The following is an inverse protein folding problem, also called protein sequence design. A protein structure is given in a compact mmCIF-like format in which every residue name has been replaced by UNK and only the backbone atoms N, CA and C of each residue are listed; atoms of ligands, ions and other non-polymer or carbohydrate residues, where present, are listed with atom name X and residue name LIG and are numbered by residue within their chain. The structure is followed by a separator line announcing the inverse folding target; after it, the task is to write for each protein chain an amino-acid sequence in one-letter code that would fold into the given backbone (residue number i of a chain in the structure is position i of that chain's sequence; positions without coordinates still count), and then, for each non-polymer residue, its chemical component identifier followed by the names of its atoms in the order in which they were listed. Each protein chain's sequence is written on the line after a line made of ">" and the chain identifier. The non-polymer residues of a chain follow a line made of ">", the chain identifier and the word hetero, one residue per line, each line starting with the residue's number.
data_IF_179850731006
#
_entry.id   IF_179850731006
#
_cell.length_a   1.000
_cell.length_b   1.000
_cell.length_c   1.000
_cell.angle_alpha   90.00
_cell.angle_beta   90.00
_cell.angle_gamma   90.00
#
_symmetry.space_group_name_H-M   'P 1'
#
loop_
_entity.id
_entity.type
_entity.pdbx_description
1 polymer ?
#
# COMPACT_ATOMS: atom_id res chain seq x y z
N UNK A 1 8.43 -5.55 -86.92
CA UNK A 1 8.21 -4.77 -86.48
C UNK A 1 7.53 -5.53 -85.03
N UNK A 2 8.15 -5.69 -84.27
CA UNK A 2 7.78 -6.54 -83.09
C UNK A 2 7.77 -5.69 -82.12
N UNK A 3 6.67 -5.70 -81.50
CA UNK A 3 6.55 -4.47 -80.15
C UNK A 3 6.21 -5.64 -78.92
N UNK A 4 7.51 -5.64 -77.73
CA UNK A 4 7.92 -6.05 -77.03
C UNK A 4 6.47 -5.64 -75.77
N UNK A 5 5.83 -6.34 -75.18
CA UNK A 5 4.64 -5.27 -73.71
C UNK A 5 5.69 -5.52 -72.79
N UNK A 6 6.33 -5.22 -72.18
CA UNK A 6 6.72 -5.06 -70.78
C UNK A 6 5.19 -4.97 -69.99
N UNK A 7 5.15 -6.32 -69.25
CA UNK A 7 4.13 -6.76 -67.70
C UNK A 7 5.28 -6.15 -66.72
N UNK A 8 4.77 -5.23 -66.02
CA UNK A 8 5.14 -4.84 -64.98
C UNK A 8 4.70 -5.40 -63.77
N UNK A 9 4.97 -6.77 -63.12
CA UNK A 9 3.95 -6.96 -62.12
C UNK A 9 4.85 -6.44 -60.99
N UNK A 10 3.31 -5.69 -60.21
CA UNK A 10 3.48 -4.93 -58.86
C UNK A 10 3.61 -5.70 -58.12
N UNK A 11 4.50 -6.27 -57.26
CA UNK A 11 4.20 -7.02 -56.55
C UNK A 11 4.00 -6.09 -54.76
N UNK A 12 2.57 -6.33 -54.95
CA UNK A 12 2.11 -5.09 -53.14
C UNK A 12 2.69 -6.28 -52.25
N UNK A 13 3.77 -5.42 -51.61
CA UNK A 13 4.11 -5.92 -50.47
C UNK A 13 3.07 -5.28 -48.84
N UNK A 14 1.82 -6.08 -48.96
CA UNK A 14 1.15 -6.06 -47.70
C UNK A 14 1.86 -6.56 -46.66
N UNK A 15 2.68 -5.74 -45.75
CA UNK A 15 2.93 -6.00 -44.63
C UNK A 15 1.88 -6.37 -43.99
N UNK A 16 1.68 -7.47 -42.89
CA UNK A 16 0.81 -8.20 -42.49
C UNK A 16 1.33 -7.28 -40.63
N UNK A 17 0.33 -6.40 -40.53
CA UNK A 17 0.48 -5.78 -39.45
C UNK A 17 0.41 -6.51 -38.08
N UNK A 18 1.57 -7.07 -37.89
CA UNK A 18 1.39 -7.81 -36.43
C UNK A 18 0.66 -7.00 -35.45
N UNK A 19 -0.22 -7.83 -35.01
CA UNK A 19 -0.96 -7.15 -33.24
C UNK A 19 0.06 -7.23 -32.73
N UNK A 20 0.53 -6.12 -31.82
CA UNK A 20 1.19 -6.19 -30.45
C UNK A 20 1.03 -7.25 -29.70
N UNK A 21 2.05 -7.84 -29.52
CA UNK A 21 2.44 -8.89 -28.49
C UNK A 21 1.11 -8.35 -27.29
N UNK A 22 0.02 -9.19 -26.84
CA UNK A 22 -0.62 -8.95 -25.97
C UNK A 22 0.50 -9.42 -24.59
N UNK A 23 0.43 -9.07 -23.49
CA UNK A 23 1.41 -9.41 -22.15
C UNK A 23 0.66 -9.47 -21.04
N UNK A 24 0.37 -10.31 -20.58
CA UNK A 24 -0.21 -10.94 -19.49
C UNK A 24 0.44 -10.22 -17.64
N UNK A 25 0.16 -10.01 -17.33
CA UNK A 25 0.44 -9.08 -15.73
C UNK A 25 -0.47 -9.66 -14.67
N UNK A 26 0.49 -10.38 -13.31
CA UNK A 26 -0.49 -10.47 -12.44
C UNK A 26 0.09 -9.37 -11.52
N UNK A 27 -0.97 -9.77 -10.54
CA UNK A 27 -0.79 -8.25 -9.67
C UNK A 27 -1.23 -8.74 -8.31
N UNK A 28 -0.52 -9.02 -7.46
CA UNK A 28 -0.82 -9.64 -6.36
C UNK A 28 -0.49 -9.23 -5.04
N UNK A 29 -1.49 -8.53 -4.39
CA UNK A 29 -1.62 -7.93 -3.14
C UNK A 29 -1.47 -8.37 -1.87
N UNK A 30 -1.48 -7.98 -0.68
CA UNK A 30 -1.61 -8.85 0.33
C UNK A 30 -2.67 -8.84 0.89
N UNK A 31 -3.83 -8.17 0.32
CA UNK A 31 -5.48 -8.46 0.37
C UNK A 31 -6.45 -7.63 -0.64
N UNK A 32 -7.49 -8.09 -0.61
CA UNK A 32 -8.39 -7.45 -1.37
C UNK A 32 -9.22 -6.39 -0.84
N UNK A 33 -9.38 -6.50 0.49
CA UNK A 33 -10.96 -5.70 1.10
C UNK A 33 -10.81 -4.08 1.29
N UNK A 34 -9.51 -4.13 1.80
CA UNK A 34 -9.21 -2.60 2.03
C UNK A 34 -9.26 -1.43 1.26
N UNK A 35 -9.89 -0.51 1.45
CA UNK A 35 -9.40 0.19 0.40
C UNK A 35 -7.91 0.86 -0.36
N UNK A 36 -6.82 0.51 0.45
CA UNK A 36 -5.92 0.54 -0.02
C UNK A 36 -5.71 0.10 -1.79
N UNK A 37 -5.69 -1.56 -0.99
CA UNK A 37 -5.47 -2.25 -2.06
C UNK A 37 -6.82 -2.23 -3.37
N UNK A 38 -7.91 -2.00 -2.75
CA UNK A 38 -8.93 -1.29 -4.11
C UNK A 38 -8.13 -0.20 -5.10
N UNK A 39 -7.76 0.33 -4.12
CA UNK A 39 -6.53 1.55 -4.92
C UNK A 39 -5.45 1.22 -5.94
N UNK A 40 -4.56 0.02 -5.56
CA UNK A 40 -3.30 -0.21 -6.17
C UNK A 40 -4.30 -1.55 -7.63
N UNK A 41 -5.71 -1.80 -7.40
CA UNK A 41 -6.25 -2.44 -8.43
C UNK A 41 -7.11 -1.37 -9.63
N UNK A 42 -7.06 -0.44 -8.82
CA UNK A 42 -7.54 0.43 -9.59
C UNK A 42 -6.89 1.36 -10.65
N UNK A 43 -5.35 1.46 -9.85
CA UNK A 43 -4.20 2.20 -10.87
C UNK A 43 -3.66 0.81 -11.27
N UNK A 44 -3.67 -0.38 -11.73
CA UNK A 44 -3.25 -1.48 -12.57
C UNK A 44 -4.36 -1.57 -13.71
N UNK A 45 -5.19 -1.37 -13.19
CA UNK A 45 -6.56 -1.32 -14.48
C UNK A 45 -6.12 -0.26 -15.10
N UNK A 46 -5.77 1.54 -14.97
CA UNK A 46 -5.57 2.36 -15.61
C UNK A 46 -4.21 2.46 -16.32
N UNK A 47 -3.71 1.52 -15.78
CA UNK A 47 -2.19 1.42 -16.92
C UNK A 47 -2.49 0.52 -17.59
N UNK A 48 -3.09 -0.81 -17.72
CA UNK A 48 -3.44 -1.44 -18.66
C UNK A 48 -4.39 -0.61 -19.78
N UNK A 49 -5.47 0.00 -19.56
CA UNK A 49 -5.99 0.62 -20.42
C UNK A 49 -5.26 1.46 -21.00
N UNK A 50 -4.25 2.24 -20.39
CA UNK A 50 -3.86 3.05 -21.21
C UNK A 50 -2.72 2.46 -22.44
N UNK A 51 -1.88 1.58 -21.88
CA UNK A 51 -1.26 0.39 -22.79
C UNK A 51 -1.75 -0.11 -23.79
N UNK A 52 -3.07 -0.68 -23.65
CA UNK A 52 -3.57 -1.29 -24.66
C UNK A 52 -3.46 -2.76 -24.89
N UNK A 53 -2.62 -3.40 -24.80
CA UNK A 53 -2.09 -4.47 -24.94
C UNK A 53 -1.39 -5.27 -23.69
N UNK A 54 -2.28 -4.80 -22.53
CA UNK A 54 -1.65 -5.33 -21.47
C UNK A 54 -3.00 -6.46 -20.81
N UNK A 55 -3.27 -7.25 -20.38
CA UNK A 55 -4.23 -8.33 -19.52
C UNK A 55 -3.74 -8.38 -18.12
N UNK A 56 -4.25 -7.21 -17.00
CA UNK A 56 -4.32 -7.70 -15.36
C UNK A 56 -4.65 -8.66 -14.82
N UNK A 57 -4.33 -10.02 -14.45
CA UNK A 57 -4.75 -10.81 -13.42
C UNK A 57 -4.72 -9.97 -12.06
N UNK A 58 -5.66 -9.90 -11.43
CA UNK A 58 -5.38 -9.39 -10.14
C UNK A 58 -6.15 -10.50 -9.12
N UNK A 59 -5.41 -10.72 -8.12
CA UNK A 59 -5.06 -12.25 -7.57
C UNK A 59 -4.82 -11.97 -6.27
N UNK A 60 -5.66 -12.41 -5.17
CA UNK A 60 -5.21 -12.10 -3.82
C UNK A 60 -5.56 -13.49 -2.82
N UNK A 61 -5.10 -13.46 -1.52
CA UNK A 61 -5.03 -14.38 -0.87
C UNK A 61 -7.00 -13.65 -0.07
N UNK A 62 -7.33 -14.63 0.60
CA UNK A 62 -8.48 -14.39 1.25
C UNK A 62 -8.38 -13.13 2.14
N UNK A 63 -7.07 -12.84 2.99
CA UNK A 63 -7.21 -12.51 4.21
C UNK A 63 -5.55 -12.00 4.02
N UNK A 64 -4.95 -10.82 4.81
CA UNK A 64 -3.72 -9.95 4.54
C UNK A 64 -2.89 -10.86 5.81
N UNK A 65 -3.20 -11.77 6.44
CA UNK A 65 -2.43 -12.82 7.43
C UNK A 65 -2.37 -14.34 6.70
N UNK A 66 -3.07 -14.42 5.76
CA UNK A 66 -2.64 -15.46 4.69
C UNK A 66 -1.80 -16.02 3.79
N UNK A 67 -0.42 -16.43 4.36
CA UNK A 67 0.62 -16.41 3.86
C UNK A 67 0.66 -17.33 3.11
N UNK A 68 -0.17 -18.89 3.28
CA UNK A 68 0.32 -19.53 2.34
C UNK A 68 -0.86 -19.48 1.39
N UNK A 69 -1.95 -18.64 1.55
CA UNK A 69 -2.71 -18.21 0.20
C UNK A 69 -1.87 -17.78 -0.97
N UNK A 70 -0.81 -16.46 -0.50
CA UNK A 70 -0.51 -15.66 -1.21
C UNK A 70 1.00 -16.40 -1.80
N UNK A 71 1.81 -17.27 -1.41
CA UNK A 71 2.30 -18.06 -1.82
C UNK A 71 1.66 -18.84 -2.71
N UNK A 72 0.48 -19.37 -2.52
CA UNK A 72 0.05 -20.10 -3.46
C UNK A 72 -0.38 -19.82 -5.04
N UNK A 73 -1.04 -18.16 -4.77
CA UNK A 73 -1.09 -17.32 -5.88
C UNK A 73 -0.16 -16.80 -6.11
N UNK A 74 1.46 -17.11 -6.15
CA UNK A 74 2.23 -16.74 -6.85
C UNK A 74 2.76 -18.14 -7.58
N UNK A 75 2.78 -19.09 -6.76
CA UNK A 75 2.87 -20.77 -7.55
C UNK A 75 2.01 -20.68 -8.98
N UNK A 76 1.00 -20.47 -8.86
CA UNK A 76 -0.15 -20.61 -9.27
C UNK A 76 0.61 -20.01 -11.21
N UNK A 77 0.53 -18.33 -10.95
CA UNK A 77 0.99 -17.31 -11.64
C UNK A 77 2.44 -17.55 -12.49
N UNK A 78 3.54 -18.43 -12.00
CA UNK A 78 4.50 -18.90 -11.96
C UNK A 78 4.18 -19.98 -12.80
N UNK A 79 3.41 -20.95 -13.18
CA UNK A 79 2.64 -22.37 -13.29
C UNK A 79 2.39 -21.38 -14.92
N UNK A 80 1.06 -20.58 -14.42
CA UNK A 80 0.54 -20.06 -15.72
C UNK A 80 1.49 -19.18 -16.97
N UNK A 81 2.61 -19.11 -16.51
CA UNK A 81 3.92 -18.55 -17.07
C UNK A 81 3.26 -16.67 -17.48
N UNK A 82 2.51 -16.42 -16.42
CA UNK A 82 2.43 -14.67 -16.87
C UNK A 82 3.67 -14.16 -17.40
N UNK A 83 3.63 -13.06 -18.34
CA UNK A 83 4.32 -12.19 -18.85
C UNK A 83 5.62 -11.19 -17.58
N UNK A 84 4.52 -10.80 -16.52
CA UNK A 84 5.74 -10.58 -15.29
C UNK A 84 4.26 -10.38 -14.12
N UNK A 85 4.63 -9.99 -13.20
CA UNK A 85 4.54 -10.19 -11.47
C UNK A 85 4.91 -8.73 -11.10
N UNK A 86 3.52 -8.19 -10.37
CA UNK A 86 3.64 -7.17 -9.60
C UNK A 86 3.18 -7.93 -8.09
N UNK A 87 3.83 -7.60 -6.96
CA UNK A 87 4.08 -8.00 -5.72
C UNK A 87 4.09 -7.15 -4.82
N UNK A 88 3.00 -7.08 -3.94
CA UNK A 88 3.21 -6.83 -2.44
C UNK A 88 3.19 -7.86 -1.53
N UNK A 89 4.26 -8.35 -1.05
CA UNK A 89 4.71 -9.41 -0.12
C UNK A 89 4.14 -8.76 1.23
N UNK A 90 3.60 -9.76 1.68
CA UNK A 90 2.95 -10.38 2.97
C UNK A 90 3.82 -10.35 3.80
N UNK A 91 4.90 -11.00 4.17
CA UNK A 91 5.97 -11.26 4.78
C UNK A 91 7.15 -11.13 3.99
N UNK A 92 8.38 -10.26 4.84
CA UNK A 92 9.54 -9.93 4.01
C UNK A 92 10.95 -11.00 3.60
N UNK A 93 10.59 -12.05 4.13
CA UNK A 93 11.41 -13.61 4.22
C UNK A 93 10.65 -14.47 3.08
N UNK A 94 9.51 -14.94 3.83
CA UNK A 94 8.76 -16.20 3.17
C UNK A 94 8.65 -16.13 1.80
N UNK A 95 8.12 -15.11 1.51
CA UNK A 95 8.48 -14.79 -0.07
C UNK A 95 9.58 -14.97 -1.30
N UNK A 96 10.31 -15.09 -0.76
CA UNK A 96 12.01 -14.35 -1.52
C UNK A 96 12.24 -16.08 -2.71
N UNK A 97 11.75 -17.49 -1.52
CA UNK A 97 11.82 -18.59 -2.67
C UNK A 97 11.25 -18.65 -3.38
N UNK A 98 10.02 -18.09 -4.05
CA UNK A 98 8.48 -17.89 -4.96
C UNK A 98 9.67 -17.01 -5.97
N UNK A 99 9.64 -15.42 -5.32
CA UNK A 99 10.26 -14.63 -6.31
C UNK A 99 11.65 -14.75 -7.02
N UNK A 100 12.30 -15.70 -6.43
CA UNK A 100 14.40 -16.76 -6.86
C UNK A 100 13.38 -17.45 -7.79
N UNK A 101 11.97 -18.24 -7.82
CA UNK A 101 11.57 -19.10 -8.55
C UNK A 101 11.02 -18.46 -10.37
N UNK A 102 10.03 -17.60 -9.84
CA UNK A 102 9.73 -16.54 -11.12
C UNK A 102 10.79 -16.16 -11.89
N UNK A 103 12.11 -15.34 -11.02
CA UNK A 103 13.22 -15.31 -11.74
C UNK A 103 14.03 -16.23 -12.41
N UNK A 104 14.16 -16.97 -11.90
CA UNK A 104 14.49 -18.80 -12.62
C UNK A 104 13.63 -18.65 -14.29
N UNK A 105 12.70 -18.40 -14.13
CA UNK A 105 11.28 -19.14 -14.79
C UNK A 105 11.72 -17.31 -15.89
N UNK A 106 12.52 -16.70 -16.25
CA UNK A 106 12.32 -15.80 -16.66
C UNK A 106 10.91 -14.66 -16.46
N UNK A 107 10.33 -14.83 -15.41
CA UNK A 107 9.09 -13.87 -15.30
C UNK A 107 9.90 -13.05 -14.18
N UNK A 108 9.73 -11.51 -14.77
CA UNK A 108 10.29 -10.25 -13.83
C UNK A 108 9.19 -10.09 -13.26
N UNK A 109 9.92 -9.76 -11.94
CA UNK A 109 8.69 -9.35 -10.32
C UNK A 109 9.16 -7.96 -10.16
N UNK A 110 8.06 -6.83 -10.25
CA UNK A 110 8.51 -5.39 -9.35
C UNK A 110 7.62 -5.96 -7.72
N UNK A 111 8.67 -5.38 -6.57
CA UNK A 111 7.51 -5.14 -5.87
C UNK A 111 6.81 -4.02 -5.39
N UNK A 112 5.99 -3.94 -4.85
CA UNK A 112 5.47 -2.58 -4.48
C UNK A 112 4.87 -2.55 -2.75
N UNK A 113 4.54 -1.55 -2.43
CA UNK A 113 4.30 -1.66 -0.92
C UNK A 113 4.95 -1.56 0.24
N UNK A 114 5.09 -3.30 0.15
CA UNK A 114 5.99 -3.46 1.27
C UNK A 114 7.14 -4.38 0.88
N UNK A 115 8.45 -4.42 1.06
CA UNK A 115 10.13 -4.59 0.61
C UNK A 115 9.83 -6.37 0.77
N UNK A 116 11.11 -7.33 -0.05
CA UNK A 116 11.03 -8.49 0.34
C UNK A 116 12.85 -7.65 0.69
N UNK A 117 13.03 -9.08 1.24
CA UNK A 117 14.72 -9.50 1.86
C UNK A 117 15.23 -10.12 0.20
N UNK A 118 15.38 -9.58 -0.90
CA UNK A 118 15.81 -10.37 -1.66
C UNK A 118 16.08 -8.99 -3.11
N UNK A 119 17.31 -9.44 -3.76
CA UNK A 119 17.92 -8.73 -4.89
C UNK A 119 17.37 -8.70 -6.02
N UNK A 120 16.38 -10.12 -6.31
CA UNK A 120 15.66 -10.54 -7.00
C UNK A 120 14.80 -10.55 -7.81
N UNK A 121 14.25 -8.70 -7.54
CA UNK A 121 13.32 -8.20 -8.61
C UNK A 121 13.63 -7.23 -9.18
N UNK A 122 13.50 -6.20 -10.22
CA UNK A 122 13.62 -5.45 -10.92
C UNK A 122 13.41 -4.11 -10.82
N UNK A 123 12.50 -3.77 -9.91
CA UNK A 123 12.04 -2.78 -9.21
C UNK A 123 11.34 -2.75 -7.86
N UNK A 124 11.38 -1.70 -7.05
CA UNK A 124 10.51 -1.74 -5.66
C UNK A 124 10.12 -0.50 -5.95
N UNK A 125 8.51 -0.24 -5.72
CA UNK A 125 7.42 1.36 -5.84
C UNK A 125 6.77 1.20 -4.63
N UNK A 126 7.21 2.19 -3.57
CA UNK A 126 6.53 2.28 -2.23
C UNK A 126 6.68 3.80 -1.99
N UNK A 127 5.60 4.16 -0.93
CA UNK A 127 6.13 5.23 0.32
C UNK A 127 7.95 4.51 0.92
N UNK A 128 8.25 5.79 1.27
CA UNK A 128 9.29 5.36 1.89
C UNK A 128 8.69 5.55 3.35
N UNK A 129 8.20 4.79 3.76
CA UNK A 129 8.09 3.85 5.13
C UNK A 129 8.53 4.63 6.43
N UNK A 130 9.73 4.47 6.41
CA UNK A 130 10.11 4.97 7.36
C UNK A 130 10.17 6.27 7.92
N UNK A 131 10.34 7.38 6.47
CA UNK A 131 9.52 8.55 6.86
C UNK A 131 8.40 8.94 7.02
N UNK A 132 7.28 7.77 6.75
CA UNK A 132 6.14 8.13 7.29
C UNK A 132 5.82 7.71 8.21
N UNK A 133 6.51 7.22 9.21
CA UNK A 133 6.24 6.88 10.75
C UNK A 133 7.36 8.10 11.70
N UNK A 134 8.31 8.80 11.03
CA UNK A 134 8.84 10.04 11.34
C UNK A 134 7.72 11.14 11.56
N UNK A 135 7.06 11.12 10.14
CA UNK A 135 6.08 12.72 10.11
C UNK A 135 5.41 12.06 10.55
N UNK A 136 4.75 10.63 11.15
CA UNK A 136 3.22 10.49 12.24
C UNK A 136 4.68 10.78 13.62
N UNK A 137 5.10 10.50 13.89
CA UNK A 137 5.65 11.22 14.72
C UNK A 137 5.89 12.56 15.53
N UNK A 138 6.54 13.24 14.38
CA UNK A 138 6.79 14.65 14.60
C UNK A 138 5.23 15.44 14.90
N UNK A 139 4.23 14.87 13.52
CA UNK A 139 3.33 15.89 13.58
C UNK A 139 2.30 15.27 15.38
N UNK A 140 2.54 14.07 15.86
CA UNK A 140 1.44 13.43 16.87
C UNK A 140 2.59 14.11 18.49
N UNK A 141 3.79 14.74 18.31
CA UNK A 141 4.23 14.96 19.04
C UNK A 141 4.08 16.29 19.47
N UNK A 142 3.84 17.25 18.17
CA UNK A 142 3.50 18.87 17.94
C UNK A 142 2.13 19.02 19.02
N UNK A 143 1.50 17.85 18.43
CA UNK A 143 -0.15 18.17 18.67
C UNK A 143 -0.36 17.83 20.56
N UNK A 144 0.65 17.71 21.20
CA UNK A 144 0.39 17.08 22.53
C UNK A 144 1.40 18.00 23.30
N UNK A 145 1.88 18.83 22.44
CA UNK A 145 2.70 19.80 22.96
C UNK A 145 4.58 19.45 23.45
N UNK A 146 4.96 18.70 23.20
CA UNK A 146 5.97 17.90 22.81
C UNK A 146 6.20 17.16 24.17
N UNK A 147 4.93 16.67 24.74
CA UNK A 147 5.38 16.59 26.52
C UNK A 147 4.20 15.24 26.51
N UNK A 148 4.37 14.16 27.43
CA UNK A 148 3.11 13.29 27.35
C UNK A 148 3.46 12.24 27.24
N UNK A 149 2.03 11.45 27.63
CA UNK A 149 1.92 9.56 27.64
C UNK A 149 1.71 9.75 26.11
N UNK A 150 2.06 8.82 25.79
CA UNK A 150 1.85 8.11 24.27
C UNK A 150 1.36 6.07 23.74
N UNK A 151 1.08 6.05 23.46
CA UNK A 151 0.97 4.50 23.19
C UNK A 151 1.05 4.25 21.73
N UNK A 152 1.34 3.06 21.09
CA UNK A 152 1.42 2.76 19.75
C UNK A 152 0.51 1.30 19.40
N UNK A 153 0.03 1.51 19.01
CA UNK A 153 -0.45 -0.18 18.20
C UNK A 153 -0.09 -0.47 16.89
N UNK A 154 1.02 -1.65 16.95
CA UNK A 154 1.52 -2.34 15.69
C UNK A 154 0.61 -3.27 15.30
N UNK A 155 1.28 -3.36 13.87
CA UNK A 155 0.27 -3.96 12.83
C UNK A 155 0.36 -5.49 12.91
N UNK A 156 1.32 -6.07 12.06
CA UNK A 156 2.21 -7.81 12.07
C UNK A 156 3.41 -7.50 11.81
N UNK A 157 4.14 -8.64 12.53
CA UNK A 157 5.22 -9.22 12.12
C UNK A 157 5.59 -9.87 10.85
N UNK A 158 6.71 -9.48 10.46
CA UNK A 158 7.48 -10.16 8.35
C UNK A 158 6.89 -9.22 7.72
N UNK A 159 5.97 -8.02 7.91
CA UNK A 159 5.39 -6.50 7.24
C UNK A 159 6.71 -5.70 7.17
N UNK A 160 7.29 -5.82 6.07
CA UNK A 160 8.25 -4.71 5.87
C UNK A 160 8.12 -3.20 6.09
N UNK A 161 6.45 -3.00 5.30
CA UNK A 161 6.29 -1.83 5.41
C UNK A 161 5.90 -0.85 6.45
N UNK A 162 5.05 -1.81 7.30
CA UNK A 162 4.61 -1.36 8.60
C UNK A 162 5.51 -1.23 9.54
N UNK A 163 6.82 -2.67 9.82
CA UNK A 163 7.84 -2.44 10.75
C UNK A 163 8.31 -1.14 10.35
N UNK A 164 8.26 -0.52 8.83
CA UNK A 164 9.45 0.43 8.59
C UNK A 164 8.92 1.97 9.33
N UNK A 165 7.56 1.50 9.65
CA UNK A 165 6.58 3.11 10.06
C UNK A 165 6.93 2.93 11.44
N UNK A 166 6.70 2.21 12.04
CA UNK A 166 6.95 1.54 13.27
C UNK A 166 8.38 2.33 13.62
N UNK A 167 9.11 2.09 13.16
CA UNK A 167 10.79 2.03 13.23
C UNK A 167 10.70 3.20 13.70
N UNK A 168 10.68 4.05 12.47
CA UNK A 168 10.65 5.40 12.14
C UNK A 168 10.08 6.33 13.10
N UNK A 169 8.36 6.02 13.50
CA UNK A 169 7.85 6.39 14.32
C UNK A 169 8.43 5.98 16.30
N UNK A 170 9.50 5.19 16.18
CA UNK A 170 10.29 5.02 17.61
C UNK A 170 11.60 6.18 17.46
N UNK A 171 11.89 6.02 16.57
CA UNK A 171 12.99 6.47 16.36
C UNK A 171 12.94 8.25 16.45
N UNK A 172 12.01 9.06 15.99
CA UNK A 172 11.63 10.14 15.93
C UNK A 172 10.72 10.61 17.26
N UNK A 173 9.99 9.85 17.86
CA UNK A 173 9.11 10.07 19.13
C UNK A 173 10.28 10.44 20.03
N UNK A 174 11.31 9.62 20.06
CA UNK A 174 12.37 9.42 21.51
C UNK A 174 13.31 10.62 21.29
N UNK A 175 12.76 11.54 20.47
CA UNK A 175 13.53 12.73 20.20
C UNK A 175 13.17 13.64 21.20
N UNK A 176 12.25 13.45 21.47
CA UNK A 176 10.84 14.42 22.16
C UNK A 176 11.23 13.92 23.71
N UNK A 177 12.07 14.15 24.59
CA UNK A 177 12.47 13.83 26.18
C UNK A 177 11.69 13.86 27.20
N UNK A 178 10.61 15.09 26.80
CA UNK A 178 9.10 14.65 27.71
C UNK A 178 8.03 13.84 27.27
N UNK A 179 8.09 13.04 26.22
CA UNK A 179 7.42 11.78 26.06
C UNK A 179 7.84 10.78 26.19
N UNK A 180 6.81 9.85 27.29
CA UNK A 180 7.00 8.72 27.67
C UNK A 180 6.15 7.71 26.66
N UNK A 181 6.87 6.92 26.61
CA UNK A 181 6.58 5.80 25.56
C UNK A 181 5.26 4.31 26.62
N UNK A 182 4.27 4.64 26.41
CA UNK A 182 3.58 3.85 27.74
C UNK A 182 2.89 2.38 27.09
N UNK A 183 3.04 2.12 26.11
CA UNK A 183 3.33 1.15 25.21
C UNK A 183 3.31 1.22 23.33
N UNK A 184 4.06 -0.09 23.39
CA UNK A 184 4.89 -0.17 22.09
C UNK A 184 4.99 -1.47 21.37
N UNK A 185 4.21 -2.63 21.78
CA UNK A 185 4.63 -4.14 21.92
C UNK A 185 3.05 -4.82 21.35
N UNK A 186 2.03 -3.78 21.33
CA UNK A 186 0.84 -4.40 20.98
C UNK A 186 0.80 -4.49 19.51
N UNK A 187 0.18 -5.86 19.29
CA UNK A 187 -0.13 -5.69 17.72
C UNK A 187 -1.63 -5.92 17.39
N UNK A 188 -2.43 -5.24 15.89
CA UNK A 188 -3.22 -5.18 15.99
C UNK A 188 -3.92 -6.40 15.09
N UNK A 189 -3.18 -7.16 14.72
CA UNK A 189 -3.26 -7.96 13.65
C UNK A 189 -3.83 -7.13 12.36
N UNK A 190 -3.98 -7.98 11.31
CA UNK A 190 -4.26 -7.95 9.62
C UNK A 190 -5.22 -7.50 9.16
N UNK A 191 -6.73 -7.47 10.53
CA UNK A 191 -7.88 -7.22 9.97
C UNK A 191 -8.53 -5.91 10.92
N UNK A 192 -9.62 -5.45 10.72
CA UNK A 192 -10.16 -4.53 11.47
C UNK A 192 -10.68 -4.85 13.09
N UNK A 193 -11.31 -6.37 12.65
CA UNK A 193 -11.84 -7.10 13.50
C UNK A 193 -10.77 -7.46 14.66
N UNK A 194 -9.55 -7.63 14.38
CA UNK A 194 -7.91 -8.39 14.93
C UNK A 194 -7.45 -6.97 15.75
N UNK A 195 -7.65 -6.11 15.16
CA UNK A 195 -7.57 -4.70 15.59
C UNK A 195 -7.89 -3.46 16.05
N UNK A 196 -9.40 -3.85 16.29
CA UNK A 196 -10.67 -3.58 17.31
C UNK A 196 -10.33 -3.70 18.64
N UNK A 197 -10.07 -5.37 18.93
CA UNK A 197 -10.08 -6.40 19.98
C UNK A 197 -8.73 -5.60 20.70
N UNK A 198 -7.72 -5.83 20.40
CA UNK A 198 -6.56 -5.15 20.44
C UNK A 198 -6.28 -3.63 21.01
N UNK A 199 -7.20 -3.27 20.39
CA UNK A 199 -7.26 -2.00 20.58
C UNK A 199 -7.95 -1.55 21.96
N UNK A 200 -9.15 -2.46 22.23
CA UNK A 200 -9.63 -2.61 23.42
C UNK A 200 -8.94 -2.98 24.55
N UNK A 201 -8.01 -3.96 24.29
CA UNK A 201 -7.10 -4.49 25.39
C UNK A 201 -6.22 -3.38 25.87
N UNK A 202 -5.76 -2.77 25.00
CA UNK A 202 -4.79 -1.86 25.06
C UNK A 202 -5.06 -0.59 25.62
N UNK A 203 -6.64 -0.07 25.78
CA UNK A 203 -7.08 1.00 26.14
C UNK A 203 -7.71 0.65 27.26
N UNK A 204 -8.31 -0.23 27.42
CA UNK A 204 -8.79 -0.74 28.62
C UNK A 204 -8.18 -0.19 29.98
N UNK A 205 -6.82 -0.71 30.50
CA UNK A 205 -5.91 -0.18 31.50
C UNK A 205 -5.64 1.06 31.20
N UNK A 206 -5.64 1.84 30.86
CA UNK A 206 -5.52 3.25 30.49
C UNK A 206 -6.72 4.16 30.85
N UNK A 207 -8.11 3.43 31.20
CA UNK A 207 -9.13 3.96 31.56
C UNK A 207 -9.10 5.12 32.57
N UNK A 208 -9.19 5.87 33.17
CA UNK A 208 -9.24 6.85 34.35
C UNK A 208 -11.17 6.89 35.00
N UNK A 209 -10.91 6.98 35.98
CA UNK A 209 -11.75 7.26 36.61
C UNK A 209 -12.89 8.55 36.58
N UNK A 210 -12.73 9.35 35.58
CA UNK A 210 -13.31 10.37 35.30
C UNK A 210 -13.89 10.26 33.92
N UNK A 211 -13.41 9.10 32.93
CA UNK A 211 -13.88 8.86 31.85
C UNK A 211 -13.12 9.57 30.72
N UNK A 212 -11.70 9.66 30.64
CA UNK A 212 -10.51 10.05 30.16
C UNK A 212 -9.73 8.86 29.96
N UNK A 213 -8.45 8.77 29.45
CA UNK A 213 -7.15 7.81 28.89
C UNK A 213 -6.47 8.65 29.86
N UNK A 214 -5.60 7.68 30.68
CA UNK A 214 -4.50 8.05 31.09
C UNK A 214 -2.66 8.38 29.78
N UNK A 215 -3.25 8.35 28.35
CA UNK A 215 -2.51 8.92 27.66
C UNK A 215 -2.79 9.82 26.85
N UNK A 216 -1.80 10.80 26.04
CA UNK A 216 -2.16 12.08 25.45
C UNK A 216 -2.22 12.07 23.95
N UNK A 217 -1.84 10.79 23.44
CA UNK A 217 -1.29 10.23 22.25
C UNK A 217 -1.93 9.24 22.12
N UNK A 218 -1.75 8.90 20.50
CA UNK A 218 -1.84 7.65 20.06
C UNK A 218 -1.57 6.96 18.47
N UNK A 219 -0.86 6.41 18.10
CA UNK A 219 -0.34 5.97 16.54
C UNK A 219 -0.67 4.41 16.23
N UNK A 220 -1.13 4.55 15.45
CA UNK A 220 -1.58 3.43 14.59
C UNK A 220 -0.77 3.30 13.01
N UNK A 221 -0.48 2.43 12.76
CA UNK A 221 0.24 1.91 11.51
C UNK A 221 0.46 2.20 10.16
N UNK A 222 -1.20 1.68 9.80
CA UNK A 222 -1.68 1.24 8.94
C UNK A 222 -3.25 1.26 8.77
N UNK A 223 -4.36 1.27 8.08
CA UNK A 223 -5.62 1.21 7.75
C UNK A 223 -6.53 0.93 8.20
N UNK A 224 -5.67 -0.44 8.85
CA UNK A 224 -6.76 -2.02 9.65
C UNK A 224 -6.42 -1.27 11.00
N UNK A 225 -5.25 -1.00 11.54
CA UNK A 225 -4.96 -0.71 13.49
C UNK A 225 -5.42 0.66 13.29
N UNK A 226 -5.59 1.71 12.38
CA UNK A 226 -6.34 2.65 12.41
C UNK A 226 -7.39 2.73 12.83
N UNK A 227 -8.51 1.72 11.67
CA UNK A 227 -9.57 1.56 11.75
C UNK A 227 -10.80 0.94 13.21
N UNK A 228 -9.66 -0.11 13.65
CA UNK A 228 -9.78 -0.90 15.25
C UNK A 228 -9.85 0.07 16.36
N UNK A 229 -9.01 1.22 16.08
CA UNK A 229 -8.37 1.72 17.33
C UNK A 229 -9.49 2.81 17.39
N UNK A 230 -9.71 3.53 15.78
CA UNK A 230 -11.10 3.97 16.04
C UNK A 230 -12.30 3.88 16.63
N UNK A 231 -12.50 2.35 16.22
CA UNK A 231 -14.17 1.64 16.47
C UNK A 231 -13.64 1.69 17.76
N UNK A 232 -12.64 1.47 18.40
CA UNK A 232 -12.67 1.29 20.34
C UNK A 232 -13.24 2.57 21.00
N UNK A 233 -12.02 3.39 20.76
CA UNK A 233 -12.15 4.51 20.78
C UNK A 233 -13.71 5.90 20.79
N UNK A 234 -14.05 5.41 19.83
CA UNK A 234 -15.54 5.14 19.39
C UNK A 234 -16.70 4.81 20.47
N UNK A 235 -16.74 3.53 20.98
CA UNK A 235 -17.66 2.85 21.56
C UNK A 235 -17.33 2.61 22.58
N UNK A 236 -16.06 3.41 23.38
CA UNK A 236 -15.76 3.91 24.56
C UNK A 236 -16.01 5.32 24.58
N UNK A 237 -16.28 6.15 24.14
CA UNK A 237 -16.78 7.62 23.96
C UNK A 237 -15.99 8.17 24.06
N UNK A 238 -14.91 7.87 23.61
CA UNK A 238 -13.36 8.27 23.62
C UNK A 238 -12.64 9.20 22.73
N UNK A 239 -13.32 8.96 21.21
CA UNK A 239 -13.07 9.60 20.00
C UNK A 239 -12.70 10.67 20.34
N UNK A 240 -11.76 11.19 19.74
CA UNK A 240 -11.84 13.26 19.80
C UNK A 240 -11.15 13.39 21.00
N UNK A 241 -11.05 12.98 22.04
CA UNK A 241 -10.41 13.19 23.62
C UNK A 241 -9.18 12.57 23.84
N UNK A 242 -8.74 11.80 22.81
CA UNK A 242 -7.09 11.53 22.80
C UNK A 242 -6.47 11.93 21.45
N UNK A 243 -5.35 12.44 21.27
CA UNK A 243 -4.56 13.14 19.98
C UNK A 243 -4.41 11.84 19.23
N UNK A 244 -4.93 11.58 17.91
CA UNK A 244 -4.68 10.26 17.16
C UNK A 244 -4.24 10.39 15.89
N UNK A 245 -3.24 10.32 15.73
CA UNK A 245 -2.76 10.01 14.56
C UNK A 245 -2.43 8.63 13.66
N UNK A 246 -3.67 8.73 12.70
CA UNK A 246 -3.26 7.50 11.79
C UNK A 246 -2.73 7.18 10.78
N UNK A 247 -2.79 6.17 9.45
CA UNK A 247 -2.04 5.79 8.36
C UNK A 247 -3.42 5.31 7.91
N UNK A 248 -3.47 5.60 6.58
CA UNK A 248 -3.82 5.91 4.92
C UNK A 248 -5.36 5.89 5.04
N UNK A 249 -6.25 5.84 4.26
CA UNK A 249 -7.48 6.78 4.23
C UNK A 249 -8.36 5.64 3.72
N UNK A 250 -9.58 5.48 4.50
CA UNK A 250 -11.06 5.26 3.68
C UNK A 250 -12.02 6.48 4.41
N UNK A 251 -13.07 6.24 3.20
CA UNK A 251 -14.38 6.65 3.85
C UNK A 251 -14.51 7.29 5.31
N UNK A 252 -14.43 6.48 6.16
CA UNK A 252 -14.34 6.20 7.50
C UNK A 252 -13.75 7.39 8.31
N UNK A 253 -12.37 6.66 7.96
CA UNK A 253 -11.46 7.86 8.47
C UNK A 253 -11.35 8.98 8.09
N UNK A 254 -11.73 9.01 6.72
CA UNK A 254 -11.62 10.73 6.31
C UNK A 254 -12.88 11.59 6.82
N UNK A 255 -14.13 10.73 7.10
CA UNK A 255 -14.86 11.61 7.95
C UNK A 255 -14.77 11.58 9.72
N UNK A 256 -13.89 10.50 9.91
CA UNK A 256 -13.81 10.87 11.46
C UNK A 256 -12.18 11.88 11.50
N UNK A 257 -11.47 12.23 10.35
CA UNK A 257 -10.63 13.45 10.28
C UNK A 257 -11.36 14.86 10.55
N UNK A 258 -12.64 14.69 9.64
CA UNK A 258 -13.47 15.89 9.42
C UNK A 258 -14.10 15.69 11.03
N UNK A 259 -14.93 14.96 11.64
CA UNK A 259 -15.38 15.13 12.64
C UNK A 259 -14.58 15.70 13.84
N UNK A 260 -13.12 15.18 13.61
CA UNK A 260 -11.83 15.75 14.71
C UNK A 260 -11.75 14.86 15.71
N UNK A 261 -12.22 13.32 15.10
CA UNK A 261 -12.06 11.99 16.01
C UNK A 261 -11.01 11.52 15.76
N UNK A 262 -10.26 11.81 14.80
CA UNK A 262 -8.83 11.81 14.32
C UNK A 262 -7.95 13.07 14.10
N UNK A 263 -7.29 13.23 14.36
CA UNK A 263 -6.50 14.48 14.47
C UNK A 263 -5.42 14.23 13.43
N UNK A 264 -5.18 13.57 12.50
CA UNK A 264 -3.85 13.63 11.70
C UNK A 264 -3.93 11.96 10.68
N UNK A 265 -3.60 12.04 9.32
CA UNK A 265 -3.50 10.49 8.86
C UNK A 265 -2.00 10.53 8.01
N UNK A 266 -1.31 10.08 8.23
CA UNK A 266 -0.19 9.76 7.03
C UNK A 266 -0.61 9.11 5.83
N UNK A 267 -1.06 9.57 4.55
CA UNK A 267 -1.33 9.02 3.81
C UNK A 267 -0.31 8.77 2.73
N UNK A 268 -0.59 7.33 1.77
CA UNK A 268 0.24 6.81 0.83
C UNK A 268 -0.25 7.09 -0.91
N UNK A 269 -0.13 6.98 -1.79
CA UNK A 269 -0.57 6.82 -3.05
C UNK A 269 -0.38 5.66 -3.67
N UNK A 270 -1.19 4.61 -2.92
CA UNK A 270 -1.35 3.31 -3.96
C UNK A 270 -1.88 2.80 -5.09
N UNK A 271 -2.84 4.20 -4.96
CA UNK A 271 -2.90 4.07 -7.24
C UNK A 271 -1.98 4.12 -8.09
N UNK A 272 -0.83 5.04 -7.37
CA UNK A 272 0.24 4.97 -8.18
C UNK A 272 0.73 3.80 -8.19
N UNK A 273 1.22 3.18 -7.20
CA UNK A 273 2.07 2.09 -6.91
C UNK A 273 1.48 1.14 -7.78
N UNK A 274 0.01 1.30 -7.72
CA UNK A 274 -0.55 -0.11 -8.85
C UNK A 274 0.02 -0.01 -10.64
N UNK A 275 -0.73 1.25 -10.94
CA UNK A 275 -0.32 2.05 -12.22
C UNK A 275 1.30 1.90 -12.42
N UNK A 276 2.26 2.36 -11.18
CA UNK A 276 3.52 1.85 -12.20
C UNK A 276 4.04 1.36 -11.58
N UNK A 277 3.72 -0.03 -11.14
CA UNK A 277 3.72 -1.49 -11.45
C UNK A 277 3.73 -2.05 -12.29
N UNK A 278 2.50 -1.82 -13.13
CA UNK A 278 2.30 -2.56 -14.22
C UNK A 278 3.26 -1.78 -15.30
N UNK A 279 3.35 -0.45 -15.40
CA UNK A 279 3.82 0.38 -16.32
C UNK A 279 5.80 0.19 -16.67
N UNK A 280 6.08 -0.32 -15.11
CA UNK A 280 7.21 -0.79 -14.98
C UNK A 280 7.41 -2.10 -15.34
N UNK A 281 6.92 -3.38 -15.28
CA UNK A 281 6.86 -4.68 -16.34
C UNK A 281 6.42 -4.11 -16.89
N UNK A 282 5.68 -3.80 -17.60
CA UNK A 282 5.87 -3.51 -18.90
C UNK A 282 6.94 -2.57 -20.17
N UNK A 283 7.27 -1.73 -19.20
CA UNK A 283 8.83 -1.06 -19.68
C UNK A 283 9.83 -2.15 -19.71
N UNK A 284 10.07 -2.85 -19.30
CA UNK A 284 11.08 -3.81 -18.85
C UNK A 284 10.96 -5.07 -20.24
N UNK A 285 9.73 -5.46 -19.78
CA UNK A 285 9.20 -6.42 -21.13
C UNK A 285 9.70 -6.24 -22.26
N UNK A 286 9.50 -4.48 -23.03
CA UNK A 286 9.74 -3.67 -24.08
C UNK A 286 11.60 -3.89 -24.19
N UNK A 287 12.27 -3.82 -23.04
CA UNK A 287 13.77 -4.00 -22.84
C UNK A 287 14.22 -2.59 -22.64
N UNK A 288 13.45 -1.51 -21.80
CA UNK A 288 13.96 -0.81 -21.73
C UNK A 288 14.44 -0.89 -19.85
N UNK A 289 15.40 -0.12 -19.50
CA UNK A 289 15.70 0.11 -18.30
C UNK A 289 14.69 1.05 -17.28
N UNK A 290 14.60 0.33 -16.06
CA UNK A 290 13.53 0.56 -15.16
C UNK A 290 14.34 1.22 -14.24
N UNK A 291 14.06 1.91 -13.15
CA UNK A 291 14.15 2.42 -11.64
C UNK A 291 14.36 1.38 -10.62
N UNK A 292 15.57 1.34 -10.51
CA UNK A 292 15.63 0.39 -9.07
C UNK A 292 14.49 0.60 -7.98
N UNK A 293 14.02 1.76 -7.16
CA UNK A 293 13.24 1.93 -6.61
C UNK A 293 12.51 4.02 -6.80
N UNK A 294 11.87 3.28 -6.33
CA UNK A 294 10.78 4.50 -7.07
C UNK A 294 9.45 4.66 -5.99
N UNK A 295 10.16 6.03 -5.41
CA UNK A 295 9.08 6.54 -3.57
C UNK A 295 7.88 6.83 -4.51
N UNK A 296 6.61 6.33 -3.68
CA UNK A 296 5.52 7.45 -4.24
C UNK A 296 5.16 7.83 -3.40
N UNK A 297 5.89 8.72 -2.04
CA UNK A 297 5.41 9.78 -1.33
C UNK A 297 4.90 9.24 -0.29
N UNK A 298 5.02 10.20 0.78
CA UNK A 298 4.61 9.84 2.32
C UNK A 298 3.57 11.64 2.53
N UNK A 299 2.53 12.00 2.73
CA UNK A 299 1.89 12.91 3.26
C UNK A 299 1.00 13.02 4.57
N UNK A 300 1.48 14.64 5.15
CA UNK A 300 0.47 14.46 6.30
C UNK A 300 -0.54 15.19 5.83
N UNK A 301 -2.07 14.54 6.67
CA UNK A 301 -3.54 15.02 6.01
C UNK A 301 -3.89 15.36 7.56
N UNK A 302 -3.95 16.66 7.96
CA UNK A 302 -5.15 17.24 9.15
C UNK A 302 -6.33 17.53 8.23
N UNK A 303 -7.54 18.21 9.32
CA UNK A 303 -8.23 18.92 9.25
C UNK A 303 -7.89 19.82 8.39
N UNK A 304 -6.86 20.98 8.70
CA UNK A 304 -6.72 21.88 8.23
C UNK A 304 -6.11 21.85 6.76
N UNK A 305 -5.27 21.25 5.99
CA UNK A 305 -5.06 21.00 5.21
C UNK A 305 -6.06 19.76 4.22
N UNK A 306 -6.66 18.85 4.95
CA UNK A 306 -7.44 17.96 3.99
C UNK A 306 -7.97 18.42 2.53
N UNK A 307 -8.73 19.81 1.98
CA UNK A 307 -9.13 20.49 1.49
C UNK A 307 -8.33 20.96 0.35
N UNK A 308 -6.98 20.63 0.42
CA UNK A 308 -5.99 20.67 -0.78
C UNK A 308 -5.87 19.88 -1.70
N UNK A 309 -6.23 20.50 -2.99
CA UNK A 309 -6.88 19.49 -4.25
C UNK A 309 -5.56 18.21 -4.67
N UNK A 310 -4.70 18.37 -4.11
CA UNK A 310 -3.88 17.20 -4.08
C UNK A 310 -3.98 16.12 -3.14
N UNK A 311 -4.18 16.74 -1.87
CA UNK A 311 -4.41 15.80 -0.70
C UNK A 311 -5.60 15.18 -1.22
N UNK A 312 -6.69 15.73 -1.72
CA UNK A 312 -7.93 15.31 -2.09
C UNK A 312 -7.78 13.84 -2.87
N UNK A 313 -6.86 13.57 -3.67
CA UNK A 313 -7.31 12.46 -5.19
C UNK A 313 -6.21 11.43 -4.00
N UNK A 314 -6.03 12.12 -2.85
CA UNK A 314 -5.17 10.48 -1.76
C UNK A 314 -6.57 9.97 -1.22
N UNK A 315 -7.19 11.05 -0.71
CA UNK A 315 -8.49 10.81 0.15
C UNK A 315 -9.60 9.86 -0.56
N UNK A 316 -10.05 10.81 -1.81
CA UNK A 316 -10.84 10.42 -2.25
C UNK A 316 -10.66 9.52 -3.91
N UNK A 317 -9.74 8.75 -4.15
CA UNK A 317 -9.30 7.78 -5.49
C UNK A 317 -10.48 7.60 -5.74
N UNK A 318 -10.19 7.79 -7.08
CA UNK A 318 -11.63 7.57 -8.10
C UNK A 318 -11.38 5.65 -8.47
N UNK A 319 -11.74 5.08 -7.25
CA UNK A 319 -11.58 3.72 -7.41
C UNK A 319 -12.98 3.21 -8.42
N UNK A 320 -14.10 3.56 -8.28
CA UNK A 320 -15.40 3.51 -8.69
C UNK A 320 -15.27 3.41 -10.48
N UNK A 321 -14.28 4.12 -11.12
CA UNK A 321 -14.23 4.34 -12.56
C UNK A 321 -13.44 3.24 -13.13
N UNK A 322 -12.86 2.48 -12.28
CA UNK A 322 -12.07 1.60 -12.58
C UNK A 322 -12.10 0.36 -12.42
N UNK A 323 -13.24 -0.04 -10.90
CA UNK A 323 -13.13 -1.64 -10.84
C UNK A 323 -14.99 -1.65 -11.14
N UNK A 324 -15.71 -0.57 -11.22
CA UNK A 324 -17.22 -0.75 -11.75
C UNK A 324 -17.76 -1.15 -10.77
N UNK A 325 -17.54 -0.77 -9.38
CA UNK A 325 -18.30 -1.09 -8.26
C UNK A 325 -19.33 0.15 -7.75
#
# INVERSE_FOLDING_TARGET
>A
MVIFLAVCILNGLTSAQQNPKEFTIAVIPKGATHTFWKSIHAGALMAAHELGNVNVIWKSGLKEDDRDSQIKVLEDMITLKVDGIVLAPLDDVALRPYVNEATINNIPVVIIDSDLKSDKYISFIATDNYLGGRKAADLLAKMIGEKGRVIMLRYAEGSASTMQRERGFLDAIRKYTNIVLVSTNQFGGATAETAYKASENLIAPLKTADGRLSVDGIFCCNESTTFGMLRALQDSKLAGKVKFVGFDSSRMLVNALENGEIHGLILQDPFKMGYLGVKTIYAFLNGQQVQKRIDTGAFVVTKENMNDPELQKLLYPDIKKWLKE
#
